data_IF_060822217269
#
_entry.id   IF_060822217269
#
_cell.length_a   1.000
_cell.length_b   1.000
_cell.length_c   1.000
_cell.angle_alpha   90.00
_cell.angle_beta   90.00
_cell.angle_gamma   90.00
#
_symmetry.space_group_name_H-M   'P 1'
#
loop_
_entity.id
_entity.type
_entity.pdbx_description
1 polymer ?
#
# COMPACT_ATOMS: atom_id res chain seq x y z
N UNK A 1 -5.36 13.77 -21.04
CA UNK A 1 -5.60 13.42 -20.89
C UNK A 1 -6.12 12.78 -20.37
N UNK A 2 -6.34 12.65 -20.27
CA UNK A 2 -6.81 12.24 -19.79
C UNK A 2 -6.65 11.14 -19.41
N UNK A 3 -6.10 10.91 -19.70
CA UNK A 3 -5.84 9.60 -19.42
C UNK A 3 -6.19 9.36 -18.75
N UNK A 4 -6.41 9.90 -17.55
CA UNK A 4 -6.64 9.47 -16.08
C UNK A 4 -8.18 8.71 -16.74
N UNK A 5 -8.72 9.01 -17.54
CA UNK A 5 -10.02 8.12 -18.33
C UNK A 5 -9.95 6.69 -17.63
N UNK A 6 -10.86 5.93 -17.26
CA UNK A 6 -10.61 5.12 -16.74
C UNK A 6 -11.09 3.97 -18.38
N UNK A 7 -10.43 3.14 -18.41
CA UNK A 7 -10.84 1.86 -19.48
C UNK A 7 -11.21 0.92 -18.71
N UNK A 8 -12.32 0.20 -18.93
CA UNK A 8 -12.75 -0.54 -18.31
C UNK A 8 -13.29 -1.69 -19.04
N UNK A 9 -13.23 -3.24 -18.36
CA UNK A 9 -13.58 -4.44 -19.15
C UNK A 9 -13.63 -4.90 -17.69
N UNK A 10 -15.07 -5.16 -18.14
CA UNK A 10 -15.64 -6.54 -16.87
C UNK A 10 -15.85 -7.72 -17.24
N UNK A 11 -15.27 -8.92 -16.54
CA UNK A 11 -15.70 -10.03 -16.76
C UNK A 11 -16.24 -10.18 -15.41
N UNK A 12 -16.42 -11.77 -15.57
CA UNK A 12 -17.42 -12.24 -14.45
C UNK A 12 -16.95 -12.16 -12.81
N UNK A 13 -15.95 -12.10 -12.53
CA UNK A 13 -15.38 -11.94 -11.56
C UNK A 13 -14.61 -10.74 -11.16
N UNK A 14 -14.07 -10.00 -12.06
CA UNK A 14 -12.79 -9.46 -12.04
C UNK A 14 -13.47 -8.08 -13.26
N UNK A 15 -12.85 -6.62 -12.41
CA UNK A 15 -12.83 -5.55 -13.57
C UNK A 15 -11.53 -5.20 -13.41
N UNK A 16 -10.75 -4.72 -14.58
CA UNK A 16 -9.84 -4.25 -15.22
C UNK A 16 -9.94 -2.45 -15.28
N UNK A 17 -9.04 -2.02 -14.73
CA UNK A 17 -8.94 -0.32 -14.45
C UNK A 17 -7.92 -0.15 -14.93
N UNK A 18 -8.13 1.42 -15.55
CA UNK A 18 -6.77 2.01 -15.99
C UNK A 18 -6.77 3.62 -14.75
N UNK A 19 -5.61 3.81 -13.94
CA UNK A 19 -5.59 5.24 -13.50
C UNK A 19 -4.31 5.32 -13.30
N UNK A 20 -3.84 6.54 -13.63
CA UNK A 20 -2.64 7.05 -14.07
C UNK A 20 -1.85 6.50 -14.75
N UNK A 21 -1.94 5.92 -15.52
CA UNK A 21 -1.37 5.11 -16.50
C UNK A 21 -0.95 3.63 -15.93
N UNK A 22 -1.63 3.32 -14.88
CA UNK A 22 -1.65 2.00 -14.20
C UNK A 22 -3.42 1.41 -14.50
N UNK A 23 -2.65 -0.12 -14.67
CA UNK A 23 -3.80 -0.88 -14.78
C UNK A 23 -4.09 -1.76 -13.63
N UNK A 24 -5.19 -1.86 -12.76
CA UNK A 24 -5.53 -2.51 -11.65
C UNK A 24 -6.47 -3.65 -11.84
N UNK A 25 -6.48 -4.61 -11.40
CA UNK A 25 -7.24 -5.73 -11.69
C UNK A 25 -8.23 -5.53 -10.60
N UNK A 26 -9.55 -5.47 -10.54
CA UNK A 26 -10.17 -5.20 -9.80
C UNK A 26 -11.06 -6.54 -9.17
N UNK A 27 -11.15 -7.42 -8.33
CA UNK A 27 -12.00 -8.12 -7.98
C UNK A 27 -13.46 -7.73 -7.48
N UNK A 28 -14.42 -8.08 -8.59
CA UNK A 28 -15.91 -7.25 -7.86
C UNK A 28 -16.30 -7.62 -6.41
N UNK A 29 -15.90 -8.78 -5.87
CA UNK A 29 -16.13 -8.96 -4.47
C UNK A 29 -15.02 -8.39 -3.67
N UNK A 30 -14.57 -7.00 -4.13
CA UNK A 30 -13.36 -6.68 -3.20
C UNK A 30 -13.80 -6.19 -1.75
N UNK A 31 -15.39 -5.93 -1.58
CA UNK A 31 -15.83 -5.77 -0.45
C UNK A 31 -15.23 -6.63 0.61
N UNK A 32 -14.82 -8.13 0.52
CA UNK A 32 -14.42 -9.11 1.06
C UNK A 32 -13.16 -8.04 1.46
N UNK A 33 -11.97 -7.71 0.94
CA UNK A 33 -10.91 -7.19 1.45
C UNK A 33 -10.99 -6.12 2.09
N UNK A 34 -11.77 -5.82 2.29
CA UNK A 34 -12.03 -4.69 3.35
C UNK A 34 -11.67 -5.30 4.79
N UNK A 35 -12.18 -6.53 4.81
CA UNK A 35 -11.78 -7.51 6.39
C UNK A 35 -10.76 -7.98 6.44
N UNK A 36 -10.14 -8.16 5.19
CA UNK A 36 -8.37 -8.76 5.20
C UNK A 36 -7.47 -8.37 6.09
N UNK A 37 -6.50 -9.19 6.61
CA UNK A 37 -5.68 -8.35 7.26
C UNK A 37 -4.75 -9.70 7.64
N UNK A 38 -3.48 -9.09 7.83
CA UNK A 38 -2.60 -10.23 8.34
C UNK A 38 -1.18 -9.48 9.11
N UNK A 39 -1.18 -10.17 10.09
CA UNK A 39 -0.34 -9.39 11.38
C UNK A 39 1.29 -10.01 10.57
N UNK A 40 2.25 -9.27 9.72
CA UNK A 40 3.46 -9.20 9.39
C UNK A 40 4.41 -9.59 10.90
N UNK A 41 4.95 -11.63 10.65
CA UNK A 41 5.47 -11.71 11.85
C UNK A 41 6.94 -11.97 10.62
N UNK A 42 7.93 -11.17 10.19
CA UNK A 42 9.05 -10.99 9.71
C UNK A 42 9.43 -11.80 8.02
N UNK A 43 7.96 -12.38 7.35
CA UNK A 43 8.00 -12.94 6.28
C UNK A 43 8.47 -12.13 5.07
N UNK A 44 9.30 -12.78 4.00
CA UNK A 44 9.81 -12.01 2.95
C UNK A 44 9.07 -11.87 2.04
N UNK A 45 7.87 -12.41 1.81
CA UNK A 45 6.56 -12.38 1.28
C UNK A 45 5.24 -12.80 1.92
N UNK A 46 4.40 -11.99 1.52
CA UNK A 46 3.51 -12.08 1.90
C UNK A 46 1.94 -11.88 0.90
N UNK A 47 1.49 -13.09 0.38
CA UNK A 47 0.79 -12.95 -0.41
C UNK A 47 -0.70 -12.62 -0.25
N UNK A 48 -1.44 -11.40 -1.18
CA UNK A 48 -2.29 -10.87 -0.85
C UNK A 48 -3.68 -11.77 -1.16
N UNK A 49 -4.90 -11.55 -1.04
CA UNK A 49 -5.75 -12.55 -1.89
C UNK A 49 -5.83 -11.76 -2.95
N UNK A 50 -7.13 -12.17 -3.48
CA UNK A 50 -8.13 -11.91 -4.45
C UNK A 50 -7.74 -11.55 -5.66
N UNK A 51 -6.36 -11.73 -6.11
CA UNK A 51 -5.66 -11.39 -7.28
C UNK A 51 -4.83 -10.55 -6.99
N UNK A 52 -4.41 -9.96 -6.13
CA UNK A 52 -3.70 -8.52 -6.10
C UNK A 52 -2.32 -9.16 -5.27
N UNK A 53 -1.91 -9.74 -5.83
CA UNK A 53 -0.60 -10.09 -5.71
C UNK A 53 0.51 -10.63 -4.32
N UNK A 54 1.51 -10.03 -4.32
CA UNK A 54 1.94 -9.66 -2.81
C UNK A 54 2.85 -8.79 -2.77
N UNK A 55 3.34 -8.55 -1.30
CA UNK A 55 4.39 -7.88 -0.71
C UNK A 55 5.63 -8.31 -0.72
N UNK A 56 6.66 -8.27 -1.28
CA UNK A 56 7.87 -8.31 -0.97
C UNK A 56 8.66 -7.68 0.36
N UNK A 57 9.09 -8.21 1.05
CA UNK A 57 10.28 -7.31 2.07
C UNK A 57 11.60 -8.08 1.86
N UNK A 58 12.40 -6.97 1.65
CA UNK A 58 14.17 -7.27 1.59
C UNK A 58 15.04 -6.03 2.29
N UNK A 59 15.72 -6.93 3.10
CA UNK A 59 16.04 -6.25 4.02
C UNK A 59 17.29 -5.21 3.19
N UNK A 60 17.76 -3.94 3.60
CA UNK A 60 18.89 -3.10 2.98
C UNK A 60 19.03 -2.48 3.53
N UNK A 61 19.49 -1.46 3.21
CA UNK A 61 20.35 -0.28 4.40
C UNK A 61 20.24 1.15 4.00
N UNK A 62 19.19 2.14 4.50
CA UNK A 62 19.50 3.25 3.73
C UNK A 62 18.01 4.11 3.19
N UNK A 63 17.20 2.55 2.92
CA UNK A 63 16.50 2.72 1.70
C UNK A 63 15.02 1.93 2.57
N UNK A 64 14.13 2.65 2.40
CA UNK A 64 12.59 2.15 2.68
C UNK A 64 12.60 2.13 4.05
N UNK A 65 11.65 1.59 4.41
CA UNK A 65 11.36 1.91 5.87
C UNK A 65 12.28 0.84 7.40
N UNK A 66 12.69 2.05 7.84
CA UNK A 66 13.33 1.48 9.31
C UNK A 66 13.22 0.23 9.69
N UNK A 67 14.06 -0.40 9.83
CA UNK A 67 13.77 -1.75 10.19
C UNK A 67 13.64 -1.67 11.76
N UNK A 68 14.20 -1.04 12.64
CA UNK A 68 13.61 -0.38 13.82
C UNK A 68 12.19 -0.43 14.08
N UNK A 69 11.61 0.17 13.41
CA UNK A 69 10.43 0.67 13.27
C UNK A 69 9.44 -0.64 12.72
N UNK A 70 10.18 -1.14 12.11
CA UNK A 70 9.11 -2.70 11.36
C UNK A 70 8.86 -3.30 12.92
N UNK A 71 10.10 -3.64 13.42
CA UNK A 71 10.38 -4.83 14.52
C UNK A 71 9.88 -4.10 16.17
N UNK A 72 9.86 -2.72 16.30
CA UNK A 72 9.48 -2.20 17.38
C UNK A 72 7.97 -2.08 17.67
N UNK A 73 6.79 -3.06 16.56
CA UNK A 73 5.97 -2.91 17.30
C UNK A 73 4.74 -4.06 15.89
N UNK A 74 3.83 -4.09 16.83
CA UNK A 74 3.15 -5.09 15.51
C UNK A 74 2.58 -4.38 13.80
N UNK A 75 3.26 -4.73 12.94
CA UNK A 75 2.90 -4.31 11.61
C UNK A 75 1.82 -5.09 11.24
N UNK A 76 0.76 -4.52 10.81
CA UNK A 76 -0.43 -5.28 10.10
C UNK A 76 -0.71 -4.80 8.58
N UNK A 77 -0.93 -5.95 7.38
CA UNK A 77 -1.45 -5.53 6.68
C UNK A 77 -2.50 -5.79 6.21
N UNK A 78 -3.13 -4.76 5.54
CA UNK A 78 -4.45 -4.54 5.14
C UNK A 78 -4.75 -3.86 4.19
N UNK A 79 -6.33 -4.06 3.81
CA UNK A 79 -6.39 -2.92 2.40
C UNK A 79 -7.11 -1.61 2.93
N UNK A 80 -6.94 -0.61 2.19
CA UNK A 80 -7.87 0.44 2.40
C UNK A 80 -6.82 1.51 3.42
N UNK A 81 -7.40 0.93 4.76
CA UNK A 81 -6.77 1.94 5.55
C UNK A 81 -6.66 3.42 5.71
N UNK A 82 -7.99 4.26 5.25
CA UNK A 82 -7.88 5.57 5.48
C UNK A 82 -7.86 6.16 6.63
N UNK A 83 -7.78 5.54 7.34
CA UNK A 83 -8.13 6.27 8.67
C UNK A 83 -6.48 6.58 9.21
N UNK A 84 -5.36 6.03 8.62
CA UNK A 84 -4.19 5.70 8.94
C UNK A 84 -3.59 7.01 8.89
N UNK A 85 -2.81 7.80 9.39
CA UNK A 85 -1.46 8.59 8.89
C UNK A 85 -0.52 8.56 8.28
N UNK A 86 0.01 8.89 7.13
CA UNK A 86 0.92 8.92 6.64
C UNK A 86 1.66 10.63 6.23
N UNK A 87 3.17 10.30 5.78
CA UNK A 87 3.67 11.47 5.58
C UNK A 87 4.04 11.40 3.88
N UNK A 88 4.14 12.51 2.70
CA UNK A 88 4.34 12.42 1.97
C UNK A 88 5.68 12.70 2.11
N UNK A 89 6.55 13.29 2.99
CA UNK A 89 7.84 13.42 2.89
C UNK A 89 8.29 13.63 4.25
N UNK A 90 10.23 13.35 4.65
CA UNK A 90 10.21 13.18 6.01
C UNK A 90 9.82 14.70 6.69
N UNK A 91 10.16 16.11 6.13
CA UNK A 91 9.67 17.16 6.63
C UNK A 91 7.85 17.40 6.09
N UNK A 92 7.31 16.92 5.57
CA UNK A 92 5.71 17.13 5.71
C UNK A 92 5.27 16.74 6.83
N UNK A 93 4.11 17.47 7.28
CA UNK A 93 2.72 17.04 8.01
C UNK A 93 2.14 15.58 7.62
N UNK A 94 1.86 14.93 8.53
CA UNK A 94 1.04 13.71 8.91
C UNK A 94 -0.34 13.86 8.14
N UNK A 95 -0.99 13.11 7.33
CA UNK A 95 -2.43 13.38 7.00
C UNK A 95 -2.65 11.89 7.07
N UNK A 96 -4.38 11.99 7.16
CA UNK A 96 -4.44 10.62 6.93
C UNK A 96 -4.49 10.20 5.38
N UNK A 97 -4.70 8.81 5.45
CA UNK A 97 -4.38 8.48 3.97
C UNK A 97 -5.86 8.93 2.95
N UNK A 98 -7.04 9.14 3.55
CA UNK A 98 -8.56 9.26 2.92
C UNK A 98 -7.82 10.28 2.13
N UNK A 99 -7.10 11.82 3.59
CA UNK A 99 -7.24 13.09 2.61
C UNK A 99 -5.94 13.07 1.69
N UNK A 100 -4.94 12.12 1.76
CA UNK A 100 -3.86 11.95 0.85
C UNK A 100 -4.42 11.40 -0.66
N UNK A 101 -5.39 10.19 -0.49
CA UNK A 101 -6.35 9.75 -1.62
C UNK A 101 -6.58 10.82 -2.25
N UNK A 102 -7.77 11.30 -1.34
CA UNK A 102 -8.97 12.74 -2.19
C UNK A 102 -8.27 13.36 -2.54
N UNK A 103 -7.00 14.35 -2.48
CA UNK A 103 -6.26 15.05 -3.18
C UNK A 103 -5.40 14.91 -4.22
N UNK A 104 -5.17 13.38 -4.13
CA UNK A 104 -4.23 12.84 -5.21
C UNK A 104 -5.79 12.67 -6.12
N UNK A 105 -7.15 12.18 -6.03
CA UNK A 105 -7.42 11.92 -7.18
C UNK A 105 -8.15 10.67 -7.17
N UNK A 106 -7.91 9.51 -6.55
CA UNK A 106 -7.19 8.54 -6.35
C UNK A 106 -8.95 7.60 -5.87
N UNK A 107 -9.74 6.98 -6.87
CA UNK A 107 -11.18 6.43 -6.66
C UNK A 107 -10.98 5.32 -5.70
N UNK A 108 -12.47 5.82 -5.46
CA UNK A 108 -12.30 4.29 -3.94
C UNK A 108 -12.10 2.93 -4.44
N UNK A 109 -12.27 2.83 -5.37
CA UNK A 109 -12.06 1.43 -5.99
C UNK A 109 -10.53 0.84 -6.00
N UNK A 110 -9.84 2.32 -6.18
CA UNK A 110 -8.62 1.68 -6.11
C UNK A 110 -7.89 1.51 -4.64
N UNK A 111 -8.27 2.57 -4.02
CA UNK A 111 -8.14 2.71 -2.51
C UNK A 111 -8.45 1.71 -1.85
N UNK A 112 -9.34 0.53 -2.03
CA UNK A 112 -9.87 -0.65 -1.18
C UNK A 112 -8.79 -1.67 -1.99
N UNK A 113 -8.46 -1.26 -2.69
CA UNK A 113 -7.61 -2.62 -3.10
C UNK A 113 -6.22 -2.48 -2.79
N UNK A 114 -5.66 -1.13 -2.48
CA UNK A 114 -4.23 -1.03 -2.14
C UNK A 114 -3.92 -1.40 -0.84
N UNK A 115 -2.55 -2.52 -0.60
CA UNK A 115 -2.21 -2.65 0.70
C UNK A 115 -1.60 -2.18 1.18
N UNK A 116 -1.38 -1.72 2.50
CA UNK A 116 -1.43 -0.79 3.43
C UNK A 116 -0.27 -1.94 4.69
N UNK A 117 0.88 -1.40 4.95
CA UNK A 117 1.36 -1.67 6.09
C UNK A 117 1.23 -0.60 7.05
N UNK A 118 0.97 -0.85 8.62
CA UNK A 118 0.93 -0.03 9.38
C UNK A 118 0.53 -0.79 10.49
N UNK A 119 1.25 -0.02 11.78
CA UNK A 119 1.42 0.25 12.87
C UNK A 119 0.40 1.02 13.49
N UNK A 120 -0.46 0.84 14.59
CA UNK A 120 -1.23 1.23 15.06
C UNK A 120 -1.72 2.60 14.17
N UNK A 121 -1.52 3.90 14.59
CA UNK A 121 -2.45 4.96 13.45
C UNK A 121 -1.68 5.25 12.34
N UNK A 122 -0.35 4.53 12.42
CA UNK A 122 0.84 5.12 11.64
C UNK A 122 0.83 4.19 10.13
N UNK A 123 0.88 4.21 9.07
CA UNK A 123 1.06 3.38 7.79
C UNK A 123 2.00 4.21 7.43
N UNK A 124 3.04 3.07 7.46
CA UNK A 124 4.38 2.57 7.12
C UNK A 124 4.61 2.33 5.69
N UNK A 125 4.11 1.93 5.26
CA UNK A 125 4.65 1.56 3.44
C UNK A 125 2.52 1.52 3.01
N UNK A 126 2.34 1.93 1.97
CA UNK A 126 0.98 2.25 1.35
C UNK A 126 1.33 1.82 -0.43
N UNK A 127 0.75 0.69 -0.96
CA UNK A 127 1.13 0.19 -1.99
C UNK A 127 0.63 1.70 -3.28
N UNK A 128 1.76 1.92 -4.43
CA UNK A 128 1.53 2.70 -5.42
C UNK A 128 2.23 4.03 -4.68
N UNK A 129 1.98 4.08 -3.21
CA UNK A 129 2.90 5.38 -2.89
C UNK A 129 4.27 5.45 -2.20
N UNK A 130 4.34 4.46 -1.66
CA UNK A 130 5.45 4.06 -1.24
C UNK A 130 5.46 4.11 0.43
N UNK A 131 6.94 4.28 1.24
CA UNK A 131 7.12 4.23 2.40
C UNK A 131 6.62 6.24 2.82
N UNK A 132 6.32 6.10 3.98
CA UNK A 132 6.21 6.93 4.80
C UNK A 132 7.00 7.71 5.11
N UNK A 133 7.29 9.44 5.02
CA UNK A 133 8.19 9.96 4.89
C UNK A 133 8.96 10.15 6.59
N UNK A 134 8.20 9.70 7.68
CA UNK A 134 8.59 9.81 9.06
C UNK A 134 9.53 8.22 8.84
N UNK A 135 9.26 7.56 8.36
CA UNK A 135 9.50 5.79 8.58
C UNK A 135 10.69 5.57 7.86
N UNK A 136 10.44 6.63 6.97
CA UNK A 136 11.89 6.07 6.19
C UNK A 136 13.00 6.26 6.99
N UNK A 137 14.11 5.10 6.11
CA UNK A 137 15.39 4.81 6.95
C UNK A 137 16.32 5.69 6.48
N UNK A 138 16.99 6.53 7.38
CA UNK A 138 18.42 7.10 7.19
C UNK A 138 19.41 6.69 6.51
N UNK A 139 19.79 7.21 5.98
CA UNK A 139 21.13 6.55 5.53
C UNK A 139 21.84 6.20 6.62
N UNK A 140 22.98 4.77 6.09
CA UNK A 140 23.43 3.48 6.94
C UNK A 140 22.39 2.88 7.58
N UNK A 141 21.63 3.09 8.07
CA UNK A 141 20.54 2.89 8.39
C UNK A 141 19.85 1.61 8.31
N UNK A 142 19.88 0.24 8.90
CA UNK A 142 18.85 -0.82 8.43
C UNK A 142 17.70 -0.50 8.08
N UNK A 143 17.42 -1.26 6.85
CA UNK A 143 15.86 -0.78 6.47
C UNK A 143 15.54 -2.71 5.85
N UNK A 144 13.94 -2.12 5.60
CA UNK A 144 13.49 -3.19 4.50
C UNK A 144 12.81 -2.32 3.76
N UNK A 145 12.74 -2.63 2.29
CA UNK A 145 12.14 -2.48 1.21
C UNK A 145 11.07 -3.22 0.73
N UNK A 146 9.82 -2.52 1.19
CA UNK A 146 8.26 -3.55 0.83
C UNK A 146 8.42 -3.12 -0.51
N UNK A 147 7.64 -3.65 -1.48
CA UNK A 147 7.62 -3.56 -2.81
C UNK A 147 5.73 -4.53 -3.23
N UNK A 148 5.16 -3.55 -3.84
CA UNK A 148 3.78 -4.42 -3.91
C UNK A 148 3.59 -5.18 -5.52
N UNK A 149 4.16 -6.63 -5.40
CA UNK A 149 3.95 -6.90 -6.81
C UNK A 149 2.62 -7.51 -7.30
N UNK A 150 2.28 -7.84 -8.61
CA UNK A 150 1.22 -8.53 -9.04
C UNK A 150 1.77 -9.94 -9.83
N UNK A 151 1.06 -10.66 -9.79
CA UNK A 151 1.17 -11.80 -10.44
C UNK A 151 0.58 -11.71 -11.53
N UNK A 152 1.46 -12.38 -12.43
CA UNK A 152 1.49 -12.08 -13.97
C UNK A 152 0.12 -13.20 -14.26
#
# INVERSE_FOLDING_TARGET
AKRSASVSVDTKHVSIRRYRNYCYVLNKDSRISENWSKVWQGEAIVDLPFGLGYLQFTESVGEGVSRHLLESGDVTIAFGAGNKRFSLGRNRPRRTLRKIWQLDGVPPWVRLNTPVAFSADEALFVGNIGVSGHCAAQENQPSIIIEWRLDN
#
